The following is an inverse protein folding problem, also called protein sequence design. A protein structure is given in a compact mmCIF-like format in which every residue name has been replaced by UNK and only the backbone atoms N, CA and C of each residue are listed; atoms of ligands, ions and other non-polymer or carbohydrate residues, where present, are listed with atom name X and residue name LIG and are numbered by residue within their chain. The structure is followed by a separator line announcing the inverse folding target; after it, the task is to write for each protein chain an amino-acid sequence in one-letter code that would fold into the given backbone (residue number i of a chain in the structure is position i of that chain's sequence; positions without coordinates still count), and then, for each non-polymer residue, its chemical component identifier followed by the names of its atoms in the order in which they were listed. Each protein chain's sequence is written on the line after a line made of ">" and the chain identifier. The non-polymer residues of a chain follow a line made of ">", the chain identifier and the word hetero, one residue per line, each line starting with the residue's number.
data_IF_191481517168
#
_entry.id   IF_191481517168
#
_cell.length_a   1.000
_cell.length_b   1.000
_cell.length_c   1.000
_cell.angle_alpha   90.00
_cell.angle_beta   90.00
_cell.angle_gamma   90.00
#
_symmetry.space_group_name_H-M   'P 1'
#
loop_
_entity.id
_entity.type
_entity.pdbx_description
1 polymer ?
#
# COMPACT_ATOMS: atom_id res chain seq x y z
N UNK A 1 -19.42 29.87 -41.29
CA UNK A 1 -20.30 30.13 -40.13
C UNK A 1 -20.04 29.27 -39.72
N UNK A 2 -19.31 29.49 -38.01
CA UNK A 2 -18.97 29.27 -37.20
C UNK A 2 -19.76 28.73 -36.01
N UNK A 3 -19.78 27.17 -35.58
CA UNK A 3 -20.29 26.86 -34.62
C UNK A 3 -19.17 26.13 -33.07
N UNK A 4 -19.27 27.30 -32.53
CA UNK A 4 -18.95 26.43 -31.58
C UNK A 4 -18.44 25.34 -30.78
N UNK A 5 -17.78 24.42 -30.75
CA UNK A 5 -17.47 23.90 -29.57
C UNK A 5 -17.32 24.52 -28.32
N UNK A 6 -18.71 24.51 -27.51
CA UNK A 6 -18.60 24.96 -26.41
C UNK A 6 -18.17 23.19 -25.32
N UNK A 7 -17.14 23.49 -24.88
CA UNK A 7 -15.93 22.55 -23.90
C UNK A 7 -16.82 22.52 -22.60
N UNK A 8 -17.69 21.91 -22.20
CA UNK A 8 -18.03 22.43 -20.77
C UNK A 8 -17.03 21.65 -19.54
N UNK A 9 -16.46 22.46 -19.36
CA UNK A 9 -15.29 22.39 -18.35
C UNK A 9 -15.73 21.60 -17.20
N UNK A 10 -16.22 20.42 -16.70
CA UNK A 10 -16.55 19.48 -15.82
C UNK A 10 -14.78 19.87 -14.98
N UNK A 11 -15.32 20.98 -14.13
CA UNK A 11 -13.97 21.01 -13.23
C UNK A 11 -13.73 19.56 -12.22
N UNK A 12 -12.68 18.64 -12.47
CA UNK A 12 -12.46 17.70 -11.74
C UNK A 12 -12.38 17.74 -10.68
N UNK A 13 -12.54 17.07 -9.58
CA UNK A 13 -12.59 17.69 -8.25
C UNK A 13 -11.17 17.69 -7.80
N UNK A 14 -11.09 18.45 -6.96
CA UNK A 14 -9.61 19.05 -6.83
C UNK A 14 -9.37 17.94 -5.95
N UNK A 15 -8.41 16.72 -6.12
CA UNK A 15 -7.64 15.45 -5.64
C UNK A 15 -6.72 16.05 -4.81
N UNK A 16 -6.92 15.57 -3.17
CA UNK A 16 -6.18 16.08 -2.26
C UNK A 16 -5.61 14.85 -1.60
N UNK A 17 -4.39 14.20 -1.32
CA UNK A 17 -4.14 13.12 -1.60
C UNK A 17 -4.16 12.97 0.13
N UNK A 18 -3.77 13.70 0.78
CA UNK A 18 -3.12 13.90 2.40
C UNK A 18 -4.79 14.04 3.14
N UNK A 19 -5.74 15.18 3.00
CA UNK A 19 -7.61 15.25 3.12
C UNK A 19 -8.18 13.96 3.18
N UNK A 20 -8.20 13.04 2.05
CA UNK A 20 -8.79 11.95 1.62
C UNK A 20 -8.20 10.99 2.89
N UNK A 21 -7.02 11.25 3.26
CA UNK A 21 -6.68 9.89 4.10
C UNK A 21 -6.91 10.17 5.68
N UNK A 22 -6.69 11.58 5.71
CA UNK A 22 -7.73 12.53 7.33
C UNK A 22 -8.88 11.99 7.09
N UNK A 23 -9.66 11.82 5.99
CA UNK A 23 -10.90 11.96 6.25
C UNK A 23 -11.55 10.41 7.06
N UNK A 24 -10.49 9.26 6.21
CA UNK A 24 -10.74 7.93 6.55
C UNK A 24 -10.40 7.51 8.30
N UNK A 25 -9.10 8.42 8.58
CA UNK A 25 -8.59 7.91 10.07
C UNK A 25 -9.60 8.79 10.38
N UNK A 26 -10.09 9.56 10.25
CA UNK A 26 -10.93 10.35 11.91
C UNK A 26 -12.11 9.94 11.80
N UNK A 27 -12.70 9.16 10.85
CA UNK A 27 -14.16 8.42 10.54
C UNK A 27 -14.05 6.97 11.01
N UNK A 28 -12.52 6.56 11.81
CA UNK A 28 -12.36 5.71 12.19
C UNK A 28 -12.31 3.75 11.18
N UNK A 29 -12.02 4.47 10.02
CA UNK A 29 -12.24 3.30 9.18
C UNK A 29 -12.32 1.94 8.88
N UNK A 30 -12.29 0.82 8.84
CA UNK A 30 -11.92 -0.34 8.55
C UNK A 30 -12.08 -0.53 6.83
N UNK A 31 -10.87 -0.81 6.52
CA UNK A 31 -11.11 -1.48 4.89
C UNK A 31 -10.28 -1.21 3.82
N UNK A 32 -9.91 -0.42 2.71
CA UNK A 32 -9.43 0.38 2.25
C UNK A 32 -9.60 1.58 1.09
N UNK A 33 -8.74 2.41 0.96
CA UNK A 33 -8.95 3.52 0.49
C UNK A 33 -8.34 3.05 -0.89
N UNK A 34 -8.99 2.65 -2.12
CA UNK A 34 -8.52 2.46 -3.41
C UNK A 34 -8.64 3.89 -4.70
N UNK A 35 -7.12 4.16 -4.78
CA UNK A 35 -7.12 5.47 -5.57
C UNK A 35 -6.54 5.06 -7.20
N UNK A 36 -7.19 5.61 -8.44
CA UNK A 36 -6.79 5.24 -9.69
C UNK A 36 -6.78 6.56 -10.21
N UNK A 37 -5.33 6.58 -10.66
CA UNK A 37 -4.55 7.63 -10.95
C UNK A 37 -3.96 6.92 -12.57
N UNK A 38 -4.14 7.67 -13.73
CA UNK A 38 -3.21 6.95 -15.32
C UNK A 38 -3.92 5.25 -15.27
N UNK A 39 -2.81 5.02 -15.22
CA UNK A 39 -2.98 3.38 -14.98
C UNK A 39 -2.19 2.54 -13.91
N UNK A 40 -2.58 3.11 -12.75
CA UNK A 40 -1.79 2.60 -11.38
C UNK A 40 -2.80 2.93 -10.13
N UNK A 41 -3.04 1.88 -10.04
CA UNK A 41 -3.94 1.37 -8.84
C UNK A 41 -3.14 1.56 -7.13
N UNK A 42 -3.46 2.75 -6.48
CA UNK A 42 -3.28 2.75 -4.94
C UNK A 42 -4.12 1.79 -3.96
N UNK A 43 -3.75 0.93 -3.40
CA UNK A 43 -4.23 0.58 -2.33
C UNK A 43 -3.93 0.64 -0.35
N UNK A 44 -4.97 1.47 0.13
CA UNK A 44 -4.03 2.06 1.30
C UNK A 44 -5.01 1.20 2.41
N UNK A 45 -4.57 0.46 3.11
CA UNK A 45 -5.42 -0.48 3.77
C UNK A 45 -4.94 0.31 5.61
N UNK A 46 -6.74 0.34 6.06
CA UNK A 46 -6.66 1.09 7.30
C UNK A 46 -7.54 0.05 8.13
N UNK A 47 -7.48 0.16 9.18
CA UNK A 47 -7.74 -0.32 10.16
C UNK A 47 -8.08 0.31 11.91
N UNK A 48 -9.30 0.75 12.22
CA UNK A 48 -9.75 1.51 12.96
C UNK A 48 -9.48 2.85 12.52
N UNK A 49 -9.04 3.25 11.46
CA UNK A 49 -8.57 4.92 10.99
C UNK A 49 -6.79 4.13 10.83
N UNK A 50 -6.60 3.63 11.76
CA UNK A 50 -4.75 3.13 11.33
C UNK A 50 -4.42 2.46 10.33
N UNK A 51 -3.17 3.01 9.63
CA UNK A 51 -2.23 2.04 8.46
C UNK A 51 -1.93 1.03 8.92
N UNK A 52 -2.43 -0.04 8.52
CA UNK A 52 -1.72 -0.94 8.15
C UNK A 52 -1.00 -1.85 6.82
N UNK A 53 -1.25 -1.62 6.09
CA UNK A 53 -0.12 -1.87 4.69
C UNK A 53 -0.79 -0.71 3.79
N UNK A 54 -0.20 -0.26 2.76
CA UNK A 54 -0.50 0.25 1.11
C UNK A 54 0.47 -0.47 0.36
N UNK A 55 0.02 -0.47 -0.78
CA UNK A 55 0.59 -1.47 -2.16
C UNK A 55 0.14 -0.17 -3.25
N UNK A 56 0.84 -0.52 -4.40
CA UNK A 56 0.51 -0.16 -5.94
C UNK A 56 0.29 -1.05 -7.06
N UNK A 57 -0.05 -0.96 -8.39
CA UNK A 57 -0.03 -1.90 -9.07
C UNK A 57 0.89 -2.15 -9.82
N UNK A 58 2.15 -1.24 -9.93
CA UNK A 58 3.31 -1.05 -10.21
C UNK A 58 4.33 -2.01 -9.56
N UNK A 59 4.52 -3.65 -9.85
CA UNK A 59 5.68 -4.09 -9.61
C UNK A 59 5.87 -4.56 -8.61
N UNK A 60 4.13 -5.25 -7.37
CA UNK A 60 4.24 -5.30 -6.27
C UNK A 60 5.43 -6.31 -5.67
N UNK A 61 5.70 -7.15 -6.04
CA UNK A 61 6.75 -8.34 -6.19
C UNK A 61 7.56 -7.65 -6.59
N UNK A 62 8.21 -7.33 -7.03
CA UNK A 62 9.69 -6.74 -7.64
C UNK A 62 10.51 -6.01 -6.74
N UNK A 63 9.27 -5.60 -5.87
CA UNK A 63 9.46 -4.27 -4.60
C UNK A 63 9.44 -5.37 -3.50
N UNK A 64 8.91 -6.17 -3.36
CA UNK A 64 8.76 -6.62 -1.78
C UNK A 64 10.44 -7.89 -2.17
N UNK A 65 10.55 -8.00 -3.44
CA UNK A 65 11.92 -8.88 -4.00
C UNK A 65 12.83 -8.33 -3.57
N UNK A 66 12.88 -7.09 -3.63
CA UNK A 66 14.40 -5.81 -3.19
C UNK A 66 13.88 -5.95 -1.62
N UNK A 67 13.14 -5.67 -1.06
CA UNK A 67 13.09 -5.10 0.16
C UNK A 67 13.86 -6.63 1.01
N UNK A 68 13.35 -8.11 0.32
CA UNK A 68 13.94 -9.80 1.23
C UNK A 68 14.84 -9.70 0.78
N UNK A 69 15.88 -9.44 -0.45
CA UNK A 69 17.13 -9.45 -0.95
C UNK A 69 18.00 -8.90 -0.10
N UNK A 70 17.78 -7.09 0.53
CA UNK A 70 18.60 -6.55 1.77
C UNK A 70 18.45 -7.11 3.01
N UNK A 71 17.15 -7.36 3.03
CA UNK A 71 17.02 -8.62 4.59
C UNK A 71 17.70 -9.73 4.64
N UNK A 72 17.54 -10.38 3.30
CA UNK A 72 18.72 -11.60 3.85
C UNK A 72 20.11 -11.59 3.98
N UNK A 73 20.94 -10.38 3.75
CA UNK A 73 21.67 -10.09 4.57
C UNK A 73 22.05 -9.91 5.31
N UNK A 74 20.90 -9.55 6.68
CA UNK A 74 20.52 -10.23 8.25
C UNK A 74 20.10 -11.14 8.70
N UNK A 75 19.76 -12.53 7.34
CA UNK A 75 18.95 -12.79 8.11
C UNK A 75 19.12 -14.09 6.84
N UNK A 76 20.29 -15.22 7.11
CA UNK A 76 20.68 -16.10 6.55
C UNK A 76 19.69 -16.83 6.15
N UNK A 77 18.58 -17.37 6.45
CA UNK A 77 17.66 -18.51 6.37
C UNK A 77 16.52 -18.15 5.17
N UNK A 78 16.73 -16.59 5.27
CA UNK A 78 16.00 -16.33 3.53
C UNK A 78 16.45 -15.94 2.53
N UNK A 79 17.35 -17.74 1.53
CA UNK A 79 17.72 -18.12 1.04
C UNK A 79 17.39 -17.46 -0.77
N UNK A 80 17.94 -17.71 -1.63
CA UNK A 80 17.27 -17.47 -2.78
C UNK A 80 15.96 -17.79 -2.99
N UNK A 81 16.07 -19.34 -2.51
CA UNK A 81 15.22 -20.66 -2.59
C UNK A 81 13.92 -19.82 -1.74
N UNK A 82 14.05 -19.19 -0.71
CA UNK A 82 12.68 -18.98 -0.12
C UNK A 82 11.82 -17.54 -0.85
N UNK A 83 12.92 -17.07 -1.20
CA UNK A 83 12.54 -15.91 -2.07
C UNK A 83 11.72 -16.57 -3.56
N UNK A 84 12.22 -16.99 -4.11
CA UNK A 84 11.86 -17.86 -5.00
C UNK A 84 9.97 -18.15 -5.30
N UNK A 85 9.92 -19.15 -3.56
CA UNK A 85 9.03 -19.56 -3.19
C UNK A 85 7.51 -18.93 -2.90
N UNK A 86 8.23 -17.16 -2.41
CA UNK A 86 7.20 -16.22 -2.12
C UNK A 86 7.00 -15.70 -3.38
N UNK A 87 7.64 -15.59 -4.23
CA UNK A 87 6.98 -15.35 -5.76
C UNK A 87 6.50 -16.28 -6.75
N UNK A 88 6.18 -17.61 -6.18
CA UNK A 88 6.08 -18.71 -7.17
C UNK A 88 4.68 -19.03 -6.78
N UNK A 89 4.56 -18.58 -5.32
CA UNK A 89 3.16 -19.04 -4.69
C UNK A 89 2.02 -17.78 -4.68
N UNK A 90 2.46 -16.45 -4.79
CA UNK A 90 1.52 -15.89 -4.27
C UNK A 90 1.67 -14.08 -5.36
N UNK A 91 2.47 -14.37 -6.73
CA UNK A 91 2.42 -13.15 -7.43
C UNK A 91 1.04 -13.66 -8.26
N UNK A 92 1.11 -14.61 -8.45
CA UNK A 92 -0.41 -14.78 -10.01
C UNK A 92 -1.58 -14.91 -9.30
N UNK A 93 -1.63 -14.60 -7.83
CA UNK A 93 -2.81 -14.88 -6.80
C UNK A 93 -3.38 -13.92 -7.15
N UNK A 94 -4.26 -13.69 -8.41
CA UNK A 94 -4.79 -12.70 -8.74
C UNK A 94 -6.34 -12.43 -7.96
N UNK A 95 -7.06 -13.76 -7.61
CA UNK A 95 -8.20 -14.24 -7.70
C UNK A 95 -8.32 -15.52 -6.59
N UNK A 96 -7.50 -14.97 -5.22
CA UNK A 96 -8.03 -15.79 -3.75
C UNK A 96 -9.10 -14.43 -3.48
N UNK A 97 -10.33 -15.38 -2.51
CA UNK A 97 -11.27 -14.07 -1.75
C UNK A 97 -10.71 -13.55 -1.12
N UNK A 98 -8.69 -13.40 -0.20
CA UNK A 98 -9.02 -12.49 0.51
C UNK A 98 -8.77 -10.79 -0.13
N UNK A 99 -9.20 -10.41 1.32
CA UNK A 99 -9.04 -8.66 1.46
C UNK A 99 -8.03 -7.93 0.86
N UNK A 100 -6.76 -8.89 1.35
CA UNK A 100 -5.53 -8.46 1.76
C UNK A 100 -4.77 -8.76 0.70
N UNK A 101 -3.57 -7.74 0.04
CA UNK A 101 -3.58 -8.11 -1.33
C UNK A 101 -2.02 -9.27 -1.70
N UNK A 102 -1.60 -9.82 -2.30
CA UNK A 102 -0.67 -10.83 -2.17
C UNK A 102 0.22 -10.40 -1.80
N UNK A 103 1.00 -9.49 -2.05
CA UNK A 103 2.76 -8.96 -1.06
C UNK A 103 2.31 -8.71 0.33
N UNK A 104 1.51 -8.39 0.74
CA UNK A 104 1.34 -8.59 2.21
C UNK A 104 1.06 -10.02 2.87
N UNK A 105 0.08 -10.99 2.45
CA UNK A 105 0.17 -12.28 2.41
C UNK A 105 1.75 -12.95 2.28
N UNK A 106 1.77 -13.20 1.21
CA UNK A 106 3.40 -13.48 1.69
C UNK A 106 4.31 -13.02 2.44
N UNK A 107 4.20 -12.03 2.79
CA UNK A 107 4.55 -11.86 4.45
C UNK A 107 3.99 -12.27 5.64
N UNK A 108 2.77 -12.51 5.86
CA UNK A 108 1.96 -13.37 6.53
C UNK A 108 2.87 -15.32 6.55
N UNK A 109 2.91 -15.37 5.14
CA UNK A 109 3.35 -16.83 5.17
C UNK A 109 4.56 -16.79 5.55
N UNK A 110 5.31 -15.60 5.28
CA UNK A 110 7.10 -16.00 5.98
C UNK A 110 7.20 -15.54 7.44
N UNK A 111 6.30 -14.76 8.24
CA UNK A 111 5.72 -15.16 9.33
C UNK A 111 5.55 -16.60 10.27
N UNK A 112 4.35 -17.04 9.15
CA UNK A 112 4.39 -18.14 9.80
C UNK A 112 4.99 -19.53 9.81
N UNK A 113 6.08 -19.61 8.67
CA UNK A 113 7.08 -20.84 8.26
C UNK A 113 8.26 -20.23 9.14
N UNK A 114 8.27 -19.10 10.33
CA UNK A 114 9.38 -18.65 11.16
C UNK A 114 10.20 -18.51 10.37
N UNK A 115 10.67 -17.74 8.91
CA UNK A 115 11.55 -17.53 8.47
C UNK A 115 11.91 -16.25 8.74
N UNK A 116 10.77 -15.14 8.91
CA UNK A 116 11.50 -13.88 9.53
C UNK A 116 10.22 -13.76 10.94
N UNK A 117 10.64 -12.86 11.75
CA UNK A 117 9.69 -12.70 13.07
C UNK A 117 8.81 -11.49 13.13
N UNK A 118 7.76 -11.50 13.81
CA UNK A 118 6.76 -10.42 13.99
C UNK A 118 7.73 -8.95 13.28
N UNK A 119 8.44 -8.34 14.51
CA UNK A 119 9.11 -7.22 14.28
C UNK A 119 9.49 -7.15 13.12
N UNK A 120 10.38 -8.22 12.81
CA UNK A 120 10.80 -8.11 11.29
C UNK A 120 9.99 -7.69 10.13
N UNK A 121 8.26 -8.64 9.96
CA UNK A 121 7.76 -8.22 9.31
C UNK A 121 6.67 -6.91 9.34
N UNK A 122 6.83 -6.30 10.52
CA UNK A 122 6.51 -5.23 10.92
C UNK A 122 6.94 -3.94 10.43
N UNK A 123 8.37 -4.22 10.54
CA UNK A 123 9.11 -3.28 9.86
C UNK A 123 9.31 -3.31 8.16
N UNK A 124 8.94 -4.24 7.61
CA UNK A 124 9.30 -4.66 6.18
C UNK A 124 8.04 -3.78 5.59
N UNK A 125 6.63 -4.35 6.48
CA UNK A 125 5.31 -3.47 5.83
C UNK A 125 5.40 -2.36 6.11
N UNK A 126 5.84 -1.77 6.99
CA UNK A 126 5.90 -0.12 7.25
C UNK A 126 7.41 0.15 5.99
N UNK A 127 8.05 -0.29 5.70
CA UNK A 127 8.73 0.48 4.41
C UNK A 127 8.45 0.11 3.06
N UNK A 128 7.43 -0.67 2.71
CA UNK A 128 6.89 -1.02 1.97
C UNK A 128 6.02 0.26 1.89
N UNK A 129 4.96 -0.25 2.48
CA UNK A 129 4.13 1.42 2.72
C UNK A 129 4.77 2.56 2.65
N UNK A 130 5.81 2.76 2.91
CA UNK A 130 6.44 4.52 2.50
C UNK A 130 6.86 4.64 1.61
N UNK A 131 7.58 3.50 0.65
CA UNK A 131 7.71 3.45 -1.16
C UNK A 131 6.20 3.93 -1.46
N UNK A 132 5.42 3.27 -1.23
CA UNK A 132 3.37 3.55 -1.44
C UNK A 132 3.27 4.85 -1.40
N UNK A 133 3.51 5.44 -0.27
CA UNK A 133 3.10 6.81 0.21
C UNK A 133 4.10 7.63 -0.53
N UNK A 134 5.43 7.38 -0.94
CA UNK A 134 6.07 8.39 -1.68
C UNK A 134 5.65 8.87 -3.09
N UNK A 135 5.27 7.79 -3.94
CA UNK A 135 4.05 8.14 -5.33
C UNK A 135 3.16 8.78 -4.65
N UNK A 136 1.82 7.99 -3.90
CA UNK A 136 0.48 8.52 -3.36
C UNK A 136 0.55 9.92 -3.07
N UNK A 137 1.30 10.02 -2.35
CA UNK A 137 1.16 11.56 -1.66
C UNK A 137 1.14 13.33 -2.95
N UNK A 138 2.25 12.46 -4.09
CA UNK A 138 2.91 13.23 -5.09
C UNK A 138 1.05 14.12 -6.47
N UNK A 139 0.34 12.73 -5.88
CA UNK A 139 -1.05 12.74 -6.74
C UNK A 139 -1.55 13.90 -7.11
N UNK A 140 -1.92 14.48 -8.09
CA UNK A 140 -2.75 15.48 -7.98
C UNK A 140 -4.30 15.66 -8.75
N UNK A 141 -4.52 14.52 -9.31
CA UNK A 141 -6.03 13.46 -9.67
C UNK A 141 -5.80 12.37 -9.48
N UNK A 142 -6.78 11.79 -9.22
CA UNK A 142 -7.48 10.21 -9.30
C UNK A 142 -9.01 10.23 -9.06
N UNK A 143 -9.37 8.78 -9.38
CA UNK A 143 -10.86 8.38 -8.85
C UNK A 143 -10.36 7.21 -7.53
N UNK A 144 -11.28 7.79 -6.58
CA UNK A 144 -11.24 7.33 -5.24
C UNK A 144 -12.00 6.67 -5.16
N UNK A 145 -12.46 5.26 -4.49
CA UNK A 145 -13.19 4.71 -3.59
C UNK A 145 -12.62 4.51 -2.26
N UNK A 146 -13.80 4.23 -0.87
CA UNK A 146 -13.47 3.30 -0.10
C UNK A 146 -14.21 1.96 -0.12
N UNK A 147 -13.84 1.31 -0.45
CA UNK A 147 -13.88 -0.14 0.27
C UNK A 147 -13.97 -1.19 1.53
N UNK A 148 -14.97 -0.76 2.32
CA UNK A 148 -15.27 -1.04 3.48
C UNK A 148 -15.02 -2.45 3.87
N UNK A 149 -14.38 -3.27 4.78
CA UNK A 149 -14.14 -4.33 5.15
C UNK A 149 -15.05 -4.81 6.48
N UNK A 150 -15.73 -5.65 6.77
CA UNK A 150 -16.12 -6.19 8.50
C UNK A 150 -15.19 -7.03 9.24
N UNK A 151 -14.16 -7.31 9.00
CA UNK A 151 -13.35 -8.22 9.12
C UNK A 151 -12.17 -8.13 9.74
N UNK A 152 -11.65 -8.30 10.82
CA UNK A 152 -10.72 -8.13 11.44
C UNK A 152 -9.32 -7.93 10.57
N UNK A 153 -8.69 -7.27 10.00
CA UNK A 153 -7.29 -7.71 9.41
C UNK A 153 -6.28 -7.65 10.30
N UNK A 154 -5.81 -8.39 9.50
CA UNK A 154 -4.30 -8.85 10.92
C UNK A 154 -3.36 -7.61 10.67
N UNK A 155 -3.07 -7.54 11.94
CA UNK A 155 -2.17 -6.15 12.52
C UNK A 155 -0.88 -6.56 12.62
N UNK A 156 0.02 -6.97 11.58
CA UNK A 156 1.58 -7.24 12.00
C UNK A 156 2.24 -6.13 11.98
N UNK A 157 1.45 -4.99 11.40
CA UNK A 157 1.98 -3.51 11.59
C UNK A 157 0.46 -2.41 11.87
N UNK A 158 0.67 -2.11 12.92
CA UNK A 158 -0.42 -0.23 12.84
C UNK A 158 0.48 0.72 13.04
N UNK A 159 0.40 2.13 12.21
CA UNK A 159 0.70 2.89 12.90
C UNK A 159 -0.31 4.43 12.63
N UNK A 160 -0.36 5.20 13.41
CA UNK A 160 -1.39 6.65 13.45
C UNK A 160 -1.31 6.99 12.07
N UNK A 161 -1.59 7.30 11.17
CA UNK A 161 -1.96 7.37 9.22
C UNK A 161 -1.45 9.17 9.85
N UNK A 162 -1.73 9.82 10.60
CA UNK A 162 -0.88 11.22 10.25
C UNK A 162 0.39 11.48 11.05
N UNK A 163 0.83 10.73 11.50
CA UNK A 163 2.24 10.49 11.92
C UNK A 163 2.60 9.64 10.90
N UNK A 164 2.12 9.19 10.28
CA UNK A 164 3.11 8.49 9.22
C UNK A 164 3.06 8.78 7.69
N UNK A 165 2.27 9.92 7.28
CA UNK A 165 1.80 10.96 6.26
C UNK A 165 3.09 11.97 6.91
N UNK A 166 2.89 12.81 7.83
CA UNK A 166 4.14 13.69 8.15
C UNK A 166 5.48 13.00 8.19
N UNK A 167 5.89 11.93 8.13
CA UNK A 167 7.41 11.13 7.97
C UNK A 167 7.71 11.16 7.10
N UNK A 168 6.54 10.30 5.73
CA UNK A 168 6.72 10.31 4.31
C UNK A 168 6.88 11.95 3.82
N UNK A 169 6.82 12.98 4.32
CA UNK A 169 6.61 13.97 3.31
C UNK A 169 7.71 14.91 3.81
N UNK A 170 8.40 14.50 5.02
CA UNK A 170 9.85 15.13 5.55
C UNK A 170 10.98 14.60 4.74
N UNK A 171 10.83 12.88 4.25
CA UNK A 171 11.73 12.08 3.52
C UNK A 171 11.41 12.90 2.07
N UNK A 172 10.30 13.43 1.76
CA UNK A 172 10.26 14.12 0.20
C UNK A 172 11.00 15.20 0.01
N UNK A 173 10.90 16.19 1.34
CA UNK A 173 11.65 17.69 1.06
C UNK A 173 13.00 17.43 1.17
N UNK A 174 13.62 16.02 1.97
CA UNK A 174 15.06 16.03 2.26
C UNK A 174 15.78 15.43 1.07
N UNK A 175 14.94 15.46 -0.27
CA UNK A 175 15.73 14.82 -1.74
C UNK A 175 15.92 16.33 -2.79
#
# INVERSE_FOLDING_TARGET
>A
MNQAFVASSQDEPKFNAVEMLEQFSNAWANGYLKVISNTIEWKIYLNSGKLIYATHSVDPFDRLERHLRRLSQEIPILTNTVRQQVRLNFENQLHNDSFLPPDYRAIEWLVEQLYIKAPTAANLLKKLSQEVFESYLLLKKGKSEFISNQLDLPQLFNCDLKVFIEDCQKQLQDW
#
